data_IF_253887193506
#
_entry.id   IF_253887193506
#
_cell.length_a   1.000
_cell.length_b   1.000
_cell.length_c   1.000
_cell.angle_alpha   90.00
_cell.angle_beta   90.00
_cell.angle_gamma   90.00
#
_symmetry.space_group_name_H-M   'P 1'
#
loop_
_entity.id
_entity.type
_entity.pdbx_description
1 polymer ?
#
# COMPACT_ATOMS: atom_id res chain seq x y z
N UNK A 1 23.16 -10.89 -46.54
CA UNK A 1 23.14 -12.50 -46.72
C UNK A 1 22.55 -13.22 -45.53
N UNK A 2 21.39 -12.97 -45.16
CA UNK A 2 20.79 -13.42 -43.78
C UNK A 2 20.76 -15.25 -43.22
N UNK A 3 21.66 -15.66 -42.11
CA UNK A 3 21.40 -17.22 -42.46
C UNK A 3 20.12 -17.37 -41.80
N UNK A 4 19.05 -18.19 -42.36
CA UNK A 4 18.31 -18.29 -41.88
C UNK A 4 18.04 -20.00 -41.20
N UNK A 5 18.28 -19.96 -39.95
CA UNK A 5 18.13 -21.61 -38.97
C UNK A 5 16.51 -22.00 -39.26
N UNK A 6 17.08 -22.95 -40.63
CA UNK A 6 15.83 -23.38 -40.12
C UNK A 6 15.03 -24.25 -39.23
N UNK A 7 13.81 -24.18 -38.97
CA UNK A 7 13.09 -24.86 -37.36
C UNK A 7 13.07 -26.44 -37.64
N UNK A 8 13.06 -26.90 -38.99
CA UNK A 8 13.62 -28.65 -39.10
C UNK A 8 14.75 -28.65 -39.00
N UNK A 9 15.92 -27.86 -38.81
CA UNK A 9 16.98 -28.66 -38.85
C UNK A 9 17.07 -28.28 -37.22
N UNK A 10 16.67 -27.47 -36.41
CA UNK A 10 16.46 -27.35 -35.02
C UNK A 10 15.76 -28.55 -34.65
N UNK A 11 14.87 -29.07 -35.31
CA UNK A 11 13.91 -30.12 -34.59
C UNK A 11 15.12 -31.27 -34.58
N UNK A 12 15.99 -31.51 -35.74
CA UNK A 12 16.48 -32.90 -36.30
C UNK A 12 17.64 -32.92 -35.63
N UNK A 13 18.03 -31.51 -35.10
CA UNK A 13 19.61 -31.72 -34.07
C UNK A 13 19.24 -32.36 -32.54
N UNK A 14 17.57 -31.48 -32.27
CA UNK A 14 17.18 -32.13 -30.99
C UNK A 14 16.28 -33.56 -30.86
N UNK A 15 16.14 -34.04 -31.85
CA UNK A 15 16.23 -35.28 -31.70
C UNK A 15 17.17 -36.20 -31.55
N UNK A 16 18.37 -35.70 -32.57
CA UNK A 16 19.44 -36.35 -32.38
C UNK A 16 20.40 -36.54 -31.13
N UNK A 17 19.95 -35.63 -30.18
CA UNK A 17 20.78 -35.99 -28.87
C UNK A 17 20.46 -36.86 -28.44
N UNK A 18 21.50 -37.59 -27.57
CA UNK A 18 21.65 -38.96 -27.01
C UNK A 18 20.44 -38.29 -25.84
N UNK A 19 19.57 -39.54 -24.96
CA UNK A 19 18.50 -39.06 -23.72
C UNK A 19 19.50 -39.26 -22.85
N UNK A 20 20.52 -38.10 -22.41
CA UNK A 20 20.96 -38.35 -21.27
C UNK A 20 20.87 -37.95 -19.81
N UNK A 21 20.35 -39.33 -19.12
CA UNK A 21 19.73 -39.72 -17.98
C UNK A 21 20.85 -39.82 -17.01
N UNK A 22 20.63 -38.79 -16.14
CA UNK A 22 21.85 -39.19 -15.16
C UNK A 22 21.83 -40.00 -14.40
N UNK A 23 22.66 -40.84 -14.69
CA UNK A 23 23.16 -42.61 -14.23
C UNK A 23 23.91 -41.86 -12.76
N UNK A 24 24.00 -40.90 -11.91
CA UNK A 24 23.95 -40.47 -10.55
C UNK A 24 23.50 -40.73 -9.63
N UNK A 25 23.80 -41.87 -8.65
CA UNK A 25 23.18 -41.95 -7.75
C UNK A 25 22.73 -40.48 -6.82
N UNK A 26 21.33 -40.29 -5.70
CA UNK A 26 21.52 -39.24 -5.08
C UNK A 26 22.62 -39.20 -4.08
N UNK A 27 22.92 -40.19 -3.39
CA UNK A 27 24.19 -40.47 -2.76
C UNK A 27 25.62 -40.05 -3.27
N UNK A 28 25.59 -40.20 -4.27
CA UNK A 28 27.10 -40.20 -5.65
C UNK A 28 27.09 -38.38 -5.83
N UNK A 29 25.74 -37.98 -5.93
CA UNK A 29 25.22 -36.47 -6.28
C UNK A 29 25.63 -35.85 -4.34
N UNK A 30 25.23 -36.03 -3.39
CA UNK A 30 25.03 -35.40 -2.31
C UNK A 30 26.44 -35.70 -1.96
N UNK A 31 27.63 -36.42 -1.99
CA UNK A 31 28.57 -36.62 -1.41
C UNK A 31 29.44 -35.76 -2.16
N UNK A 32 29.42 -35.51 -3.34
CA UNK A 32 30.27 -34.23 -4.32
C UNK A 32 30.07 -33.18 -3.31
N UNK A 33 28.41 -33.18 -3.64
CA UNK A 33 28.63 -31.55 -2.88
C UNK A 33 28.76 -31.27 -1.48
N UNK A 34 28.81 -32.48 -0.51
CA UNK A 34 29.30 -32.29 0.37
C UNK A 34 31.23 -32.27 0.65
N UNK A 35 31.67 -32.73 -0.51
CA UNK A 35 32.85 -32.00 -0.77
C UNK A 35 33.43 -31.19 -1.63
N UNK A 36 32.35 -29.93 -2.45
CA UNK A 36 32.63 -28.77 -3.06
C UNK A 36 33.24 -27.74 -2.17
N UNK A 37 34.43 -27.61 -2.27
CA UNK A 37 35.10 -26.90 -1.27
C UNK A 37 34.39 -25.04 -1.74
N UNK A 38 33.34 -25.03 -2.76
CA UNK A 38 32.68 -23.79 -2.89
C UNK A 38 31.24 -23.58 -1.77
N UNK A 39 31.49 -24.73 -1.51
CA UNK A 39 29.83 -24.87 -0.54
C UNK A 39 30.35 -24.65 0.66
N UNK A 40 31.68 -25.41 0.94
CA UNK A 40 32.28 -25.80 2.47
C UNK A 40 32.94 -24.24 2.75
N UNK A 41 32.73 -22.72 1.98
CA UNK A 41 33.29 -21.83 2.23
C UNK A 41 32.02 -21.53 3.89
N UNK A 42 32.54 -21.29 4.60
CA UNK A 42 31.89 -20.78 6.08
C UNK A 42 31.51 -19.36 5.43
N UNK A 43 30.37 -18.56 6.10
CA UNK A 43 30.47 -17.25 5.89
C UNK A 43 31.46 -16.76 6.91
N UNK A 44 31.96 -16.13 5.65
CA UNK A 44 33.53 -15.39 6.21
C UNK A 44 32.46 -14.17 7.26
N UNK A 45 33.43 -14.70 8.53
CA UNK A 45 33.34 -14.26 9.77
C UNK A 45 33.84 -12.60 9.43
N UNK A 46 33.08 -11.16 9.24
CA UNK A 46 33.56 -10.02 9.25
C UNK A 46 35.23 -9.56 10.26
N UNK A 47 36.04 -9.22 9.88
CA UNK A 47 36.94 -8.48 10.60
C UNK A 47 36.56 -8.09 11.59
N UNK A 48 36.38 -8.54 13.05
CA UNK A 48 36.12 -7.87 14.44
C UNK A 48 36.80 -6.57 14.43
N UNK A 49 35.76 -5.58 14.25
CA UNK A 49 36.68 -4.17 14.29
C UNK A 49 36.48 -4.03 15.77
N UNK A 50 38.32 -3.71 16.17
CA UNK A 50 38.64 -3.10 17.40
C UNK A 50 37.83 -2.87 18.40
N UNK A 51 37.83 -3.28 19.48
CA UNK A 51 37.29 -3.16 20.40
C UNK A 51 37.77 -2.08 21.69
N UNK A 52 37.60 -0.90 21.66
CA UNK A 52 38.02 0.48 22.59
C UNK A 52 37.22 0.07 23.62
N UNK A 53 37.69 -0.57 24.59
CA UNK A 53 37.45 -0.25 26.37
C UNK A 53 36.03 0.42 26.78
N UNK A 54 35.30 -0.35 27.84
CA UNK A 54 34.75 -0.14 28.44
C UNK A 54 34.50 0.82 29.31
N UNK A 55 33.39 1.95 29.44
CA UNK A 55 32.95 3.11 30.48
C UNK A 55 31.43 2.83 30.23
N UNK A 56 30.31 2.02 30.83
CA UNK A 56 29.75 2.34 31.85
C UNK A 56 28.36 1.24 31.91
N UNK A 57 28.48 0.48 32.98
CA UNK A 57 27.43 0.31 33.50
C UNK A 57 26.92 0.88 35.48
N UNK A 58 27.42 1.69 35.18
CA UNK A 58 26.94 2.53 36.00
C UNK A 58 25.94 3.88 36.40
N UNK A 59 25.28 4.08 34.98
CA UNK A 59 24.63 5.40 35.37
C UNK A 59 22.96 5.04 34.75
N UNK A 60 22.67 3.39 34.13
CA UNK A 60 21.36 2.73 34.20
C UNK A 60 20.98 2.56 35.76
N UNK A 61 21.78 1.86 36.87
CA UNK A 61 21.22 1.98 37.59
C UNK A 61 20.56 3.03 38.40
N UNK A 62 21.54 4.42 38.36
CA UNK A 62 21.13 5.34 38.98
C UNK A 62 19.66 5.96 38.14
N UNK A 63 19.62 5.72 37.22
CA UNK A 63 18.16 6.05 36.88
C UNK A 63 17.01 5.03 37.54
N UNK A 64 17.14 4.17 37.57
CA UNK A 64 16.11 2.71 38.02
C UNK A 64 15.75 3.73 39.37
N UNK A 65 16.64 3.64 40.34
CA UNK A 65 16.54 3.85 41.74
C UNK A 65 15.57 5.61 41.97
N UNK A 66 16.36 6.28 40.79
CA UNK A 66 15.38 7.36 40.85
C UNK A 66 13.92 7.41 40.51
N UNK A 67 13.65 6.30 39.05
CA UNK A 67 12.02 6.12 39.11
C UNK A 67 11.62 4.99 40.00
N UNK A 68 12.54 4.80 41.09
CA UNK A 68 11.54 3.60 41.90
C UNK A 68 10.86 4.62 42.90
N UNK A 69 12.06 5.78 43.57
CA UNK A 69 11.89 6.28 44.28
C UNK A 69 10.03 7.67 44.23
N UNK A 70 10.42 7.57 43.07
CA UNK A 70 9.04 8.61 42.37
C UNK A 70 8.05 8.02 42.36
N UNK A 71 7.83 6.47 42.26
CA UNK A 71 6.48 6.13 42.32
C UNK A 71 6.25 5.66 43.07
N UNK A 72 6.64 5.11 44.33
CA UNK A 72 6.16 5.16 45.95
C UNK A 72 5.10 5.85 46.28
N UNK A 73 5.16 7.88 46.46
CA UNK A 73 4.67 8.10 46.91
C UNK A 73 3.04 8.24 46.42
N UNK A 74 3.12 7.75 44.69
CA UNK A 74 1.94 8.03 43.93
C UNK A 74 0.85 6.60 44.32
N UNK A 75 1.38 5.40 44.39
CA UNK A 75 1.01 4.12 45.15
C UNK A 75 0.24 4.75 46.09
N UNK A 76 0.36 5.33 47.45
CA UNK A 76 -0.02 5.66 48.69
C UNK A 76 -1.13 6.85 48.93
N UNK A 77 -1.35 7.65 47.95
CA UNK A 77 -2.10 8.90 48.15
C UNK A 77 -3.74 8.12 47.35
N UNK A 78 -3.55 6.95 47.21
CA UNK A 78 -5.29 6.37 46.59
C UNK A 78 -5.20 5.35 47.28
N UNK A 79 -6.09 5.22 48.30
CA UNK A 79 -6.98 4.55 49.18
C UNK A 79 -8.04 5.10 49.50
N UNK A 80 -9.05 5.55 49.45
CA UNK A 80 -10.08 5.64 49.70
C UNK A 80 -11.05 5.24 49.47
N UNK A 81 -11.67 4.04 49.70
CA UNK A 81 -13.19 3.67 49.80
C UNK A 81 -13.32 3.14 47.95
N UNK A 82 -13.08 1.56 47.18
CA UNK A 82 -14.55 0.43 47.59
C UNK A 82 -14.12 -0.43 47.22
N UNK A 83 -13.94 -1.50 48.00
CA UNK A 83 -14.01 -3.25 47.41
C UNK A 83 -14.32 -3.51 45.90
N UNK A 84 -13.61 -4.59 45.99
CA UNK A 84 -14.25 -6.28 45.69
C UNK A 84 -14.72 -6.48 44.01
N UNK A 85 -13.97 -7.11 43.05
CA UNK A 85 -12.83 -8.24 43.84
C UNK A 85 -12.59 -9.18 41.97
N UNK A 86 -11.13 -9.16 41.89
CA UNK A 86 -10.56 -10.62 41.49
C UNK A 86 -10.82 -10.48 40.17
N UNK A 87 -9.85 -10.45 39.58
CA UNK A 87 -9.57 -10.88 38.31
C UNK A 87 -9.26 -12.42 38.53
N UNK A 88 -9.25 -13.64 37.37
CA UNK A 88 -8.41 -14.39 37.22
C UNK A 88 -8.49 -14.98 35.69
N UNK A 89 -6.58 -14.71 35.40
CA UNK A 89 -6.55 -15.11 33.83
C UNK A 89 -6.64 -16.46 33.98
N UNK A 90 -7.28 -17.21 32.92
CA UNK A 90 -7.04 -18.70 33.11
C UNK A 90 -6.71 -19.23 31.57
N UNK A 91 -5.23 -20.20 31.58
CA UNK A 91 -4.87 -20.40 30.51
C UNK A 91 -5.78 -21.44 29.76
N UNK A 92 -5.89 -21.47 28.25
CA UNK A 92 -6.18 -22.14 27.64
C UNK A 92 -5.98 -23.33 27.13
N UNK A 93 -6.24 -24.75 26.99
CA UNK A 93 -6.12 -25.71 26.85
C UNK A 93 -6.99 -26.66 26.40
N UNK A 94 -6.56 -27.73 25.28
CA UNK A 94 -7.61 -28.06 24.28
C UNK A 94 -8.31 -29.41 24.04
N UNK A 95 -9.31 -29.24 23.17
CA UNK A 95 -10.36 -30.57 22.72
C UNK A 95 -11.19 -30.69 23.45
N UNK A 96 -12.48 -31.11 22.31
CA UNK A 96 -13.58 -32.06 22.21
C UNK A 96 -14.58 -32.11 22.96
N UNK A 97 -15.70 -31.94 22.45
CA UNK A 97 -17.03 -32.69 21.75
C UNK A 97 -18.40 -32.38 22.79
N UNK A 98 -19.42 -32.41 21.64
CA UNK A 98 -20.85 -32.70 21.58
C UNK A 98 -22.02 -32.40 23.34
N UNK A 99 -23.06 -31.36 22.36
CA UNK A 99 -23.74 -31.46 22.33
C UNK A 99 -24.52 -31.11 23.64
N UNK A 100 -25.42 -30.05 23.36
CA UNK A 100 -27.40 -30.19 24.17
C UNK A 100 -27.53 -28.70 24.00
N UNK A 101 -28.53 -29.53 23.08
CA UNK A 101 -30.14 -28.63 22.69
C UNK A 101 -30.35 -26.88 23.44
N UNK A 102 -30.80 -26.29 22.96
CA UNK A 102 -32.31 -25.66 22.90
C UNK A 102 -32.67 -24.39 24.02
N UNK A 103 -33.11 -23.03 23.90
CA UNK A 103 -34.06 -22.74 23.69
C UNK A 103 -34.41 -21.38 23.24
N UNK A 104 -35.13 -21.67 22.22
CA UNK A 104 -35.88 -20.86 21.53
C UNK A 104 -37.56 -20.85 22.29
N UNK A 105 -38.17 -18.92 22.26
CA UNK A 105 -39.11 -18.57 21.75
C UNK A 105 -39.45 -17.35 22.62
N UNK A 106 -40.07 -16.68 21.43
CA UNK A 106 -40.76 -15.44 21.79
C UNK A 106 -41.22 -15.02 22.40
N UNK A 107 -42.10 -13.97 23.15
CA UNK A 107 -42.67 -13.27 22.57
C UNK A 107 -43.06 -11.70 23.30
N UNK A 108 -43.65 -10.68 22.33
CA UNK A 108 -44.48 -9.76 22.69
C UNK A 108 -44.41 -8.62 23.73
N UNK A 109 -44.59 -7.15 23.73
CA UNK A 109 -45.43 -6.77 22.61
C UNK A 109 -45.33 -5.49 22.95
N UNK A 110 -45.99 -4.11 22.15
CA UNK A 110 -46.60 -2.99 22.62
C UNK A 110 -45.82 -1.62 23.90
N UNK A 111 -45.52 -1.02 22.95
CA UNK A 111 -46.46 0.40 22.44
C UNK A 111 -46.14 1.64 23.31
N UNK A 112 -45.90 2.70 22.93
CA UNK A 112 -46.66 4.23 23.29
C UNK A 112 -45.50 5.20 23.12
N UNK A 113 -45.04 5.72 22.06
CA UNK A 113 -45.15 7.20 22.00
C UNK A 113 -44.49 8.08 22.54
N UNK A 114 -43.22 8.96 22.17
CA UNK A 114 -43.28 10.32 22.05
C UNK A 114 -43.14 11.47 23.53
N UNK A 115 -41.91 11.78 23.45
CA UNK A 115 -41.42 13.06 23.56
C UNK A 115 -40.20 13.80 23.60
N UNK A 116 -39.84 15.17 23.05
CA UNK A 116 -38.68 15.66 22.73
C UNK A 116 -37.93 16.39 24.33
N UNK A 117 -36.54 16.89 23.98
CA UNK A 117 -35.97 18.08 24.70
C UNK A 117 -35.47 17.86 26.05
N UNK A 118 -34.76 17.75 26.32
CA UNK A 118 -33.68 18.75 27.28
C UNK A 118 -32.53 18.59 27.34
N UNK A 119 -31.58 19.59 27.11
CA UNK A 119 -29.98 19.97 27.37
C UNK A 119 -29.66 19.37 28.41
N UNK A 120 -28.59 18.69 28.91
CA UNK A 120 -27.69 19.10 30.02
C UNK A 120 -26.34 19.08 29.07
N UNK A 121 -25.58 20.21 28.45
CA UNK A 121 -24.29 20.17 28.91
C UNK A 121 -23.49 19.68 29.99
N UNK A 122 -22.59 18.64 29.93
CA UNK A 122 -21.27 19.59 30.56
C UNK A 122 -20.01 18.35 30.21
N UNK A 123 -19.66 19.32 29.22
CA UNK A 123 -17.67 19.13 29.20
C UNK A 123 -17.27 18.70 29.76
N UNK A 124 -16.00 17.61 29.27
CA UNK A 124 -14.27 17.68 29.80
C UNK A 124 -14.17 16.48 29.28
N UNK A 125 -13.30 16.31 28.50
CA UNK A 125 -12.34 15.48 27.84
C UNK A 125 -11.46 15.92 26.47
N UNK A 126 -10.72 16.86 26.46
CA UNK A 126 -10.82 17.30 24.97
C UNK A 126 -9.30 17.05 25.09
N UNK A 127 -8.80 15.90 24.26
CA UNK A 127 -8.34 15.13 23.50
C UNK A 127 -8.05 16.21 21.99
N UNK A 128 -6.88 16.81 22.23
CA UNK A 128 -6.75 18.02 20.68
C UNK A 128 -6.43 16.91 19.62
N UNK A 129 -7.91 16.90 18.96
CA UNK A 129 -7.41 16.90 17.04
C UNK A 129 -8.03 18.53 16.48
N UNK A 130 -6.99 18.73 16.17
CA UNK A 130 -6.92 20.15 15.58
C UNK A 130 -6.50 19.84 13.88
N UNK A 131 -8.24 20.35 13.69
CA UNK A 131 -7.75 20.56 11.96
C UNK A 131 -7.95 19.29 11.32
N UNK A 132 -9.28 19.30 10.43
CA UNK A 132 -10.17 19.71 9.73
C UNK A 132 -11.72 19.60 10.03
N UNK A 133 -12.09 20.52 9.99
CA UNK A 133 -13.85 20.68 9.80
C UNK A 133 -14.25 20.71 8.39
N UNK A 134 -14.83 19.26 8.25
CA UNK A 134 -15.65 19.52 6.71
C UNK A 134 -17.11 18.32 7.42
N UNK A 135 -18.14 18.84 7.43
CA UNK A 135 -19.28 18.03 8.10
C UNK A 135 -19.54 17.00 6.70
N UNK A 136 -18.49 16.67 5.47
CA UNK A 136 -18.74 15.37 4.72
C UNK A 136 -17.43 14.49 4.69
N UNK A 137 -17.70 13.42 5.70
CA UNK A 137 -16.68 12.60 5.53
C UNK A 137 -16.90 11.82 4.82
N UNK A 138 -16.49 11.56 3.19
CA UNK A 138 -16.70 10.83 2.41
C UNK A 138 -16.14 9.15 2.97
N UNK A 139 -16.82 8.44 2.80
CA UNK A 139 -16.65 7.31 3.56
C UNK A 139 -15.76 6.35 2.40
N UNK A 140 -15.25 6.85 1.34
CA UNK A 140 -14.60 6.02 0.42
C UNK A 140 -12.78 6.94 0.28
N UNK A 141 -11.98 5.63 0.40
CA UNK A 141 -10.48 6.36 0.67
C UNK A 141 -10.12 6.89 -0.51
N UNK A 142 -10.65 6.90 -1.69
CA UNK A 142 -10.61 7.56 -3.20
C UNK A 142 -10.23 9.15 -2.74
N UNK A 143 -9.65 10.02 -3.35
CA UNK A 143 -9.67 11.18 -3.81
C UNK A 143 -10.33 10.99 -5.45
N UNK A 144 -11.44 12.47 -5.01
CA UNK A 144 -12.13 12.58 -6.60
C UNK A 144 -11.93 14.09 -6.63
N UNK A 145 -12.22 14.38 -7.88
CA UNK A 145 -12.23 16.13 -7.85
C UNK A 145 -12.73 16.91 -7.36
N UNK A 146 -13.65 16.64 -6.56
CA UNK A 146 -14.53 17.66 -5.66
C UNK A 146 -14.03 17.46 -4.17
N UNK A 147 -13.27 16.69 -3.95
CA UNK A 147 -12.47 16.42 -2.41
C UNK A 147 -11.14 17.66 -2.77
N UNK A 148 -10.65 17.52 -3.87
CA UNK A 148 -9.11 17.81 -4.13
C UNK A 148 -9.67 19.67 -4.34
N UNK A 149 -10.72 20.24 -3.84
CA UNK A 149 -11.34 21.81 -3.90
C UNK A 149 -10.47 22.49 -3.17
N UNK A 150 -10.08 23.53 -3.30
CA UNK A 150 -8.98 24.01 -2.42
C UNK A 150 -7.81 23.37 -2.04
N UNK A 151 -7.62 22.38 -2.29
CA UNK A 151 -6.03 21.22 -2.04
C UNK A 151 -5.16 21.55 -2.98
N UNK A 152 -3.80 21.55 -2.85
CA UNK A 152 -2.65 20.85 -4.34
C UNK A 152 -3.11 19.29 -3.28
N UNK A 153 -2.97 18.57 -4.62
CA UNK A 153 -2.88 17.24 -4.34
C UNK A 153 -1.14 16.74 -4.17
N UNK A 154 -0.67 16.16 -3.61
CA UNK A 154 0.81 15.39 -3.33
C UNK A 154 0.73 13.82 -2.95
N UNK A 155 0.85 13.33 -4.42
CA UNK A 155 0.85 11.82 -4.55
C UNK A 155 2.20 11.10 -3.92
N UNK A 156 1.86 10.04 -3.15
CA UNK A 156 3.44 9.44 -2.58
C UNK A 156 3.15 7.95 -2.74
N UNK A 157 4.04 7.16 -2.65
CA UNK A 157 4.54 6.13 -2.80
C UNK A 157 4.94 5.26 -1.64
N UNK A 158 4.12 4.22 -0.57
CA UNK A 158 4.75 4.25 0.60
C UNK A 158 5.10 2.92 0.86
N UNK A 159 6.06 2.69 0.87
CA UNK A 159 6.84 1.09 1.41
C UNK A 159 6.27 0.31 2.58
N UNK A 160 5.36 -0.78 2.17
CA UNK A 160 4.76 -1.46 3.00
C UNK A 160 5.86 -2.42 3.57
N UNK A 161 5.35 -3.44 4.38
CA UNK A 161 6.48 -4.27 5.11
C UNK A 161 6.18 -5.92 4.09
N UNK A 162 5.18 -6.06 3.38
CA UNK A 162 4.78 -6.87 2.01
C UNK A 162 5.97 -6.83 0.75
N UNK A 163 6.99 -5.25 1.10
CA UNK A 163 7.87 -4.99 -0.06
C UNK A 163 7.02 -4.57 -0.82
N UNK A 164 5.87 -4.30 -1.11
CA UNK A 164 4.90 -3.71 -1.96
C UNK A 164 5.32 -1.78 -1.74
N UNK A 165 5.06 -1.23 -2.97
CA UNK A 165 4.93 0.29 -2.95
C UNK A 165 3.35 0.60 -2.92
N UNK A 166 2.70 1.29 -1.97
CA UNK A 166 1.24 1.37 -1.87
C UNK A 166 1.02 2.95 -2.12
N UNK A 167 0.07 2.88 -3.39
CA UNK A 167 0.18 4.64 -3.92
C UNK A 167 -0.84 5.30 -2.46
N UNK A 168 -0.24 6.50 -2.10
CA UNK A 168 -1.73 7.41 -1.02
C UNK A 168 -1.33 8.21 -2.14
N UNK A 169 -2.18 9.47 -1.55
CA UNK A 169 -2.84 10.78 -1.71
C UNK A 169 -2.75 11.46 -0.57
N UNK A 170 -1.77 12.68 -0.68
CA UNK A 170 -2.11 13.80 0.34
C UNK A 170 -3.00 14.93 -0.07
N UNK A 171 -3.67 15.76 1.13
CA UNK A 171 -4.72 16.60 0.31
C UNK A 171 -4.05 17.61 1.38
N UNK A 172 -3.11 19.00 0.61
CA UNK A 172 -2.46 19.87 1.14
C UNK A 172 -2.91 21.59 0.96
N UNK A 173 -4.10 22.15 1.99
CA UNK A 173 -4.74 22.80 1.74
C UNK A 173 -3.48 24.05 1.13
N UNK A 174 -4.34 25.06 0.11
CA UNK A 174 -3.53 25.81 -1.12
C UNK A 174 -3.40 27.17 -0.39
N UNK A 175 -3.64 27.06 1.21
CA UNK A 175 -2.93 28.23 1.82
C UNK A 175 -1.68 28.01 2.65
N UNK A 176 -1.40 26.52 2.22
CA UNK A 176 -0.22 25.70 3.45
C UNK A 176 0.85 26.41 2.17
N UNK A 177 0.79 25.70 0.61
CA UNK A 177 0.92 26.04 -0.50
C UNK A 177 1.64 27.24 -0.91
N UNK A 178 0.96 27.95 -0.82
CA UNK A 178 1.31 29.74 -0.75
C UNK A 178 2.21 29.67 -0.26
N UNK A 179 1.79 29.39 1.13
CA UNK A 179 3.12 29.76 2.33
C UNK A 179 4.24 29.15 1.91
N UNK A 180 4.60 28.29 0.96
CA UNK A 180 5.68 27.38 1.45
C UNK A 180 6.17 27.80 -0.01
N UNK A 181 5.99 28.01 -1.42
CA UNK A 181 5.62 28.36 -2.29
C UNK A 181 5.62 29.66 -2.87
N UNK A 182 5.14 30.29 -2.22
CA UNK A 182 4.31 31.38 -3.29
C UNK A 182 3.32 31.52 -3.90
N UNK A 183 3.55 32.49 -4.98
CA UNK A 183 2.39 32.10 -6.67
C UNK A 183 2.84 30.96 -7.24
N UNK A 184 3.69 30.27 -7.16
CA UNK A 184 4.47 29.33 -8.06
C UNK A 184 3.37 27.81 -7.44
N UNK A 185 3.07 27.61 -8.77
CA UNK A 185 2.03 25.97 -9.07
C UNK A 185 3.72 25.11 -8.83
N UNK A 186 3.84 24.11 -7.48
CA UNK A 186 5.06 23.39 -7.43
C UNK A 186 4.84 22.07 -8.02
N UNK A 187 5.81 21.70 -9.08
CA UNK A 187 6.44 20.59 -9.14
C UNK A 187 5.61 19.39 -8.25
N UNK A 188 5.89 17.96 -8.79
CA UNK A 188 5.49 16.66 -7.46
C UNK A 188 6.96 16.43 -7.34
N UNK A 189 7.86 17.04 -7.76
CA UNK A 189 9.21 17.36 -7.26
C UNK A 189 9.39 18.01 -6.09
N UNK A 190 9.19 19.49 -6.40
CA UNK A 190 8.58 20.39 -5.30
C UNK A 190 7.95 20.01 -3.98
N UNK A 191 6.89 19.17 -4.25
CA UNK A 191 6.17 18.88 -3.21
C UNK A 191 7.12 17.37 -2.28
N UNK A 192 7.69 16.79 -3.07
CA UNK A 192 8.27 15.99 -2.40
C UNK A 192 9.55 16.42 -1.76
N UNK A 193 10.13 17.19 -2.27
CA UNK A 193 11.39 17.82 -1.39
C UNK A 193 10.90 18.37 -0.81
N UNK A 194 9.86 18.94 -0.75
CA UNK A 194 8.87 20.12 0.64
C UNK A 194 8.78 19.06 2.10
N UNK A 195 7.67 17.70 1.42
CA UNK A 195 7.02 17.50 2.27
C UNK A 195 7.33 16.01 3.01
N UNK A 196 7.80 15.55 1.73
CA UNK A 196 8.14 13.48 2.00
C UNK A 196 9.27 13.41 3.59
N UNK A 197 10.29 13.98 3.52
CA UNK A 197 11.05 14.02 4.46
C UNK A 197 10.16 14.52 6.12
N UNK A 198 8.86 15.24 5.98
CA UNK A 198 8.30 15.50 7.44
C UNK A 198 7.12 14.81 7.45
N UNK A 199 7.00 13.31 6.34
CA UNK A 199 6.07 12.55 6.85
C UNK A 199 6.22 11.84 8.22
N UNK A 200 5.44 11.34 9.14
CA UNK A 200 6.22 10.23 9.71
C UNK A 200 4.97 8.75 9.42
N UNK A 201 5.85 8.21 8.46
CA UNK A 201 5.33 6.92 7.52
C UNK A 201 4.73 5.57 8.94
N UNK A 202 6.42 5.75 9.81
CA UNK A 202 5.72 4.65 10.34
C UNK A 202 4.55 4.77 11.48
N UNK A 203 3.70 6.06 11.90
CA UNK A 203 2.90 6.41 12.45
C UNK A 203 1.61 6.01 11.33
N UNK A 204 1.98 6.25 10.46
CA UNK A 204 0.91 5.60 9.34
C UNK A 204 0.97 4.39 8.69
N UNK A 205 1.85 2.96 9.59
CA UNK A 205 1.91 1.72 9.34
C UNK A 205 2.61 1.29 8.20
N UNK A 206 3.41 2.30 8.18
CA UNK A 206 4.80 2.32 6.32
C UNK A 206 6.28 1.97 7.26
N UNK A 207 6.61 1.64 6.42
CA UNK A 207 8.39 1.79 6.44
C UNK A 207 8.89 3.17 6.22
N UNK A 208 9.45 3.30 7.28
CA UNK A 208 10.65 4.59 7.37
C UNK A 208 11.59 4.74 5.47
N UNK A 209 10.82 5.21 4.89
CA UNK A 209 11.39 5.24 3.53
C UNK A 209 11.95 6.58 2.33
N UNK A 210 11.05 7.54 3.34
CA UNK A 210 11.28 8.49 2.75
C UNK A 210 12.03 9.72 3.51
N UNK A 211 13.25 10.90 3.01
CA UNK A 211 13.03 10.81 1.84
C UNK A 211 14.35 9.91 0.76
N UNK A 212 14.18 9.68 -0.16
CA UNK A 212 15.24 8.62 -1.01
C UNK A 212 16.44 9.19 -0.88
N UNK A 213 17.36 7.98 -0.76
CA UNK A 213 19.29 8.42 -0.85
C UNK A 213 19.12 8.81 -2.42
N UNK A 214 20.27 10.17 -2.28
CA UNK A 214 20.53 10.36 -3.54
C UNK A 214 19.87 11.74 -3.68
N UNK A 215 19.92 12.75 -4.51
CA UNK A 215 19.66 13.83 -4.94
C UNK A 215 19.01 13.94 -6.23
N UNK A 216 18.02 14.72 -6.62
CA UNK A 216 16.82 14.88 -7.56
C UNK A 216 17.43 16.00 -8.43
N UNK A 217 17.57 16.01 -10.15
CA UNK A 217 17.34 17.23 -10.44
C UNK A 217 16.61 17.02 -12.38
N UNK A 218 16.21 18.12 -12.70
CA UNK A 218 15.31 17.89 -13.59
C UNK A 218 15.98 18.41 -15.10
N UNK A 219 15.92 17.62 -16.33
CA UNK A 219 16.48 17.88 -17.34
C UNK A 219 15.86 17.92 -18.56
N UNK A 220 14.36 18.77 -18.65
CA UNK A 220 13.22 19.64 -19.39
C UNK A 220 12.40 18.20 -18.76
N UNK A 221 12.04 17.61 -19.27
CA UNK A 221 11.00 16.38 -19.00
C UNK A 221 11.46 15.23 -18.22
N UNK A 222 12.69 14.91 -17.94
CA UNK A 222 13.27 14.25 -17.87
C UNK A 222 13.70 14.27 -15.83
N UNK A 223 13.25 13.28 -14.80
CA UNK A 223 14.11 13.57 -14.02
C UNK A 223 15.06 12.45 -13.31
N UNK A 224 15.96 13.35 -12.97
CA UNK A 224 17.33 12.63 -13.21
C UNK A 224 17.18 12.52 -10.80
N UNK A 225 18.06 11.13 -11.20
CA UNK A 225 18.24 10.87 -10.18
C UNK A 225 19.65 10.40 -9.48
N UNK A 226 20.47 11.00 -9.14
CA UNK A 226 21.72 10.66 -8.57
C UNK A 226 21.94 9.88 -7.23
N UNK A 227 22.26 8.66 -7.31
CA UNK A 227 22.31 7.66 -6.18
C UNK A 227 23.82 7.26 -5.74
N UNK A 228 24.05 7.73 -4.40
CA UNK A 228 25.16 7.14 -3.78
C UNK A 228 25.32 5.48 -3.88
N UNK A 229 26.66 5.66 -4.04
CA UNK A 229 27.32 3.90 -3.52
C UNK A 229 26.52 3.53 -2.31
N UNK A 230 26.09 2.02 -2.83
CA UNK A 230 25.29 1.20 -1.30
C UNK A 230 24.37 2.18 -1.18
N UNK A 231 23.42 2.26 -2.29
CA UNK A 231 22.05 2.53 -2.02
C UNK A 231 20.53 1.79 -1.56
N UNK A 232 20.86 0.91 -1.90
CA UNK A 232 20.56 -0.43 -1.26
C UNK A 232 18.97 -0.66 -1.87
N UNK A 233 19.00 -0.33 -2.95
CA UNK A 233 17.72 -0.49 -3.67
C UNK A 233 17.50 -1.73 -4.31
N UNK A 234 18.63 -2.30 -4.24
CA UNK A 234 18.69 -3.69 -5.42
C UNK A 234 19.81 -4.31 -4.82
N UNK A 235 19.52 -4.56 -3.29
CA UNK A 235 19.66 -5.94 -2.63
C UNK A 235 19.27 -6.96 -2.62
N UNK A 236 17.68 -7.09 -2.82
CA UNK A 236 16.97 -7.89 -3.63
C UNK A 236 16.01 -7.72 -4.55
N UNK A 237 15.73 -8.78 -4.86
CA UNK A 237 14.60 -8.31 -6.29
C UNK A 237 13.14 -7.36 -5.86
N UNK A 238 12.71 -8.01 -4.59
CA UNK A 238 11.54 -7.39 -3.27
C UNK A 238 11.74 -5.72 -3.41
N UNK A 239 13.15 -5.26 -3.00
CA UNK A 239 13.30 -4.11 -2.65
C UNK A 239 13.33 -3.31 -3.92
N UNK A 240 14.07 -3.50 -5.26
CA UNK A 240 13.76 -2.94 -6.68
C UNK A 240 12.58 -2.61 -7.04
N UNK A 241 11.85 -3.48 -6.80
CA UNK A 241 10.29 -3.50 -7.11
C UNK A 241 9.73 -2.23 -6.01
N UNK A 242 9.80 -2.49 -5.08
CA UNK A 242 9.49 -1.71 -4.32
C UNK A 242 9.93 -0.44 -4.38
N UNK A 243 11.57 -0.30 -4.86
CA UNK A 243 11.49 1.12 -5.10
C UNK A 243 11.42 1.99 -6.47
N UNK A 244 11.24 0.85 -8.20
CA UNK A 244 10.67 0.98 -8.84
C UNK A 244 9.16 1.48 -9.21
N UNK A 245 8.61 1.04 -8.19
CA UNK A 245 7.01 0.86 -7.81
C UNK A 245 7.09 2.91 -7.57
N UNK A 246 7.51 2.73 -6.33
CA UNK A 246 7.76 4.22 -4.86
C UNK A 246 7.59 5.21 -5.97
N UNK A 247 8.45 5.58 -7.17
CA UNK A 247 8.96 6.35 -8.08
C UNK A 247 8.17 6.35 -9.35
N UNK A 248 7.02 5.92 -9.47
CA UNK A 248 5.88 5.63 -10.47
C UNK A 248 4.84 6.26 -9.83
N UNK A 249 4.74 6.14 -8.40
CA UNK A 249 3.63 6.17 -7.82
C UNK A 249 3.73 7.99 -7.26
N UNK A 250 4.67 8.32 -7.31
CA UNK A 250 5.07 9.50 -6.50
C UNK A 250 5.38 10.71 -7.41
N UNK A 251 5.86 10.33 -8.40
CA UNK A 251 6.12 11.64 -10.18
C UNK A 251 5.56 12.06 -10.93
N UNK A 252 4.55 12.57 -10.74
CA UNK A 252 3.74 13.27 -12.08
C UNK A 252 4.51 14.41 -12.84
N UNK A 253 4.16 13.95 -14.09
CA UNK A 253 4.41 15.62 -14.65
C UNK A 253 5.25 15.17 -15.20
N UNK A 254 6.52 14.67 -15.28
CA UNK A 254 7.34 13.66 -15.65
C UNK A 254 7.30 12.78 -16.87
N UNK A 255 7.83 12.40 -17.76
CA UNK A 255 8.15 11.47 -18.91
C UNK A 255 9.04 10.48 -18.53
N UNK A 256 9.67 10.15 -17.95
CA UNK A 256 10.28 9.40 -17.66
C UNK A 256 11.81 9.68 -16.58
N UNK A 257 12.17 8.83 -15.59
CA UNK A 257 13.66 8.93 -14.60
C UNK A 257 14.36 8.29 -15.29
N UNK A 258 15.99 8.70 -15.22
CA UNK A 258 16.99 8.62 -15.14
C UNK A 258 18.08 8.36 -13.82
N UNK A 259 18.45 7.19 -13.64
CA UNK A 259 19.67 6.81 -12.80
C UNK A 259 20.74 7.13 -13.32
N UNK A 260 21.18 7.68 -12.30
CA UNK A 260 22.96 8.27 -12.23
C UNK A 260 23.60 8.09 -11.29
N UNK A 261 24.75 7.65 -11.61
CA UNK A 261 25.67 7.19 -10.09
C UNK A 261 26.25 9.40 -9.91
N UNK A 262 26.98 9.23 -8.58
CA UNK A 262 27.44 10.85 -8.35
C UNK A 262 28.23 10.92 -9.44
N UNK A 263 29.09 10.48 -10.17
CA UNK A 263 29.81 10.83 -11.19
C UNK A 263 29.69 10.60 -12.52
N UNK A 264 27.90 10.78 -12.71
CA UNK A 264 27.26 11.37 -13.80
C UNK A 264 27.00 9.65 -14.89
N UNK A 265 27.57 8.40 -14.59
CA UNK A 265 27.44 7.17 -15.24
C UNK A 265 25.82 6.40 -14.64
N UNK A 266 25.42 5.67 -16.03
CA UNK A 266 24.39 5.04 -15.54
C UNK A 266 24.70 4.02 -14.29
N UNK A 267 23.69 3.78 -13.63
CA UNK A 267 23.75 3.18 -12.37
C UNK A 267 23.44 1.98 -12.83
N UNK A 268 24.25 0.61 -12.48
CA UNK A 268 24.21 -0.79 -12.63
C UNK A 268 23.38 -1.14 -11.64
N UNK A 269 22.26 -1.93 -11.88
CA UNK A 269 21.33 -2.64 -10.42
C UNK A 269 21.72 -3.89 -9.78
N UNK A 270 22.03 -4.15 -9.32
CA UNK A 270 22.71 -5.69 -8.69
C UNK A 270 21.90 -7.08 -9.03
N UNK A 271 20.37 -6.99 -9.15
CA UNK A 271 19.61 -7.62 -9.56
C UNK A 271 19.26 -7.75 -10.95
N UNK A 272 19.47 -6.59 -11.88
CA UNK A 272 19.65 -6.54 -12.99
C UNK A 272 20.84 -6.59 -13.70
N UNK A 273 21.75 -6.35 -13.55
CA UNK A 273 23.29 -6.72 -14.46
C UNK A 273 23.72 -5.84 -15.17
N UNK A 274 22.82 -4.91 -15.84
CA UNK A 274 23.18 -4.04 -16.72
C UNK A 274 22.88 -2.35 -16.53
N UNK A 275 23.67 -1.57 -17.00
CA UNK A 275 23.67 -0.31 -16.94
C UNK A 275 21.60 -0.09 -16.88
N UNK A 276 21.43 1.10 -16.32
CA UNK A 276 20.03 1.75 -15.81
C UNK A 276 19.83 1.94 -17.33
N UNK A 277 18.59 2.17 -17.61
CA UNK A 277 17.97 2.76 -18.82
C UNK A 277 16.82 3.71 -18.12
N UNK A 278 16.82 4.75 -18.88
CA UNK A 278 15.89 5.59 -18.46
C UNK A 278 13.97 4.98 -18.52
N UNK A 279 13.39 5.23 -17.22
CA UNK A 279 12.34 4.16 -16.76
C UNK A 279 11.01 5.17 -17.16
N UNK A 280 10.22 5.16 -17.72
CA UNK A 280 8.90 5.64 -18.20
C UNK A 280 8.19 6.02 -16.68
N UNK A 281 7.67 7.03 -16.73
CA UNK A 281 6.84 7.69 -15.93
C UNK A 281 5.40 8.01 -16.11
N UNK A 282 4.67 7.31 -16.23
CA UNK A 282 2.97 7.43 -16.55
C UNK A 282 2.23 8.10 -15.86
N UNK A 283 2.51 9.34 -15.24
CA UNK A 283 1.41 10.34 -14.22
C UNK A 283 0.23 9.28 -14.14
N UNK A 284 0.11 8.26 -13.55
CA UNK A 284 -1.46 7.75 -13.45
C UNK A 284 -1.69 6.26 -14.47
N UNK A 285 -1.32 7.08 -15.64
CA UNK A 285 -2.14 6.10 -16.45
C UNK A 285 -0.84 4.86 -16.67
N UNK A 286 -0.98 3.97 -15.99
CA UNK A 286 -0.24 2.83 -15.21
C UNK A 286 -0.57 1.53 -16.31
N UNK A 287 -1.89 1.30 -16.46
CA UNK A 287 -2.77 0.15 -16.98
C UNK A 287 -2.59 -1.13 -15.37
N UNK A 288 -2.86 -0.36 -14.25
CA UNK A 288 -2.82 -1.30 -13.20
C UNK A 288 -4.41 -1.33 -13.10
N UNK A 289 -4.38 -2.38 -12.22
CA UNK A 289 -5.80 -3.00 -11.27
C UNK A 289 -5.26 -2.41 -10.23
N UNK A 290 -6.67 -2.35 -9.51
CA UNK A 290 -6.97 -2.20 -7.69
C UNK A 290 -7.24 -3.37 -7.18
N UNK A 291 -6.82 -3.62 -5.98
CA UNK A 291 -7.25 -4.68 -5.12
C UNK A 291 -7.22 -4.36 -3.69
N UNK A 292 -7.64 -4.95 -2.70
CA UNK A 292 -7.71 -4.41 -1.13
C UNK A 292 -6.30 -5.06 -0.70
N UNK A 293 -5.23 -4.18 -0.38
CA UNK A 293 -3.97 -4.74 0.42
C UNK A 293 -4.33 -4.74 2.13
N UNK A 294 -4.08 -5.51 2.82
CA UNK A 294 -4.01 -5.59 4.11
C UNK A 294 -2.92 -5.67 4.96
N UNK A 295 -2.70 -4.80 5.37
CA UNK A 295 -1.27 -4.74 6.37
C UNK A 295 -1.40 -5.67 7.76
N UNK A 296 -0.19 -5.62 8.42
CA UNK A 296 -0.31 -6.99 9.29
C UNK A 296 -0.82 -5.86 10.73
N UNK A 297 -1.40 -4.49 10.67
CA UNK A 297 -1.76 -3.55 11.77
C UNK A 297 -3.41 -3.85 11.23
N UNK A 298 -3.79 -4.50 10.33
CA UNK A 298 -5.15 -4.39 10.31
C UNK A 298 -5.35 -3.14 9.21
N UNK A 299 -4.62 -2.67 8.80
CA UNK A 299 -5.09 -1.47 7.83
C UNK A 299 -5.36 -2.11 6.69
N UNK A 300 -6.37 -0.94 5.66
CA UNK A 300 -6.74 -1.50 4.45
C UNK A 300 -6.55 -0.32 3.33
N UNK A 301 -5.71 -0.85 1.95
CA UNK A 301 -5.53 0.27 1.07
C UNK A 301 -5.88 -0.37 0.06
N UNK A 302 -6.31 0.40 -0.81
CA UNK A 302 -6.66 0.09 -2.66
C UNK A 302 -4.93 0.11 -3.50
N UNK A 303 -4.36 -1.05 -3.75
CA UNK A 303 -3.15 -1.29 -4.59
C UNK A 303 -3.01 -2.04 -5.53
N UNK A 304 -2.11 -1.86 -6.28
CA UNK A 304 -1.83 -2.90 -7.76
C UNK A 304 -1.20 -3.52 -7.02
N UNK A 305 -1.39 -4.74 -7.56
CA UNK A 305 -0.61 -6.09 -7.77
C UNK A 305 0.80 -5.92 -8.05
N UNK A 306 1.37 -5.26 -7.17
CA UNK A 306 2.90 -5.00 -7.20
C UNK A 306 3.22 -4.18 -8.67
N UNK A 307 2.73 -3.72 -8.83
CA UNK A 307 2.61 -2.27 -10.17
C UNK A 307 2.67 -3.67 -11.60
N UNK A 308 2.00 -4.35 -11.36
CA UNK A 308 1.64 -5.42 -12.56
C UNK A 308 0.71 -4.29 -13.85
N UNK A 309 0.75 -4.55 -14.75
CA UNK A 309 0.35 -3.57 -16.03
C UNK A 309 -0.19 -4.33 -17.10
N UNK A 310 -1.84 -4.41 -17.64
CA UNK A 310 -2.57 -4.64 -18.33
C UNK A 310 -2.65 -4.44 -19.39
N UNK A 311 -2.86 -4.82 -20.60
CA UNK A 311 -2.80 -4.21 -22.33
C UNK A 311 -3.95 -3.52 -22.40
N UNK A 312 -4.86 -3.74 -21.48
CA UNK A 312 -6.77 -3.41 -21.98
C UNK A 312 -7.55 -3.52 -20.32
N UNK A 313 -8.17 -2.85 -20.53
CA UNK A 313 -9.16 -2.78 -18.74
C UNK A 313 -10.10 -3.38 -18.97
N UNK A 314 -10.78 -3.79 -19.70
CA UNK A 314 -11.61 -5.25 -19.98
C UNK A 314 -10.89 -6.07 -18.97
N UNK A 315 -9.53 -6.80 -19.36
CA UNK A 315 -8.60 -7.89 -18.71
C UNK A 315 -8.20 -7.24 -17.33
N UNK A 316 -7.81 -6.16 -16.97
CA UNK A 316 -7.63 -5.32 -15.67
C UNK A 316 -8.80 -5.88 -14.78
N UNK A 317 -10.17 -5.17 -15.04
CA UNK A 317 -11.12 -5.66 -14.30
C UNK A 317 -11.71 -6.91 -14.32
N UNK A 318 -11.34 -7.87 -15.54
CA UNK A 318 -11.73 -9.06 -14.91
C UNK A 318 -10.89 -9.81 -14.14
N UNK A 319 -9.70 -9.45 -14.07
CA UNK A 319 -8.59 -10.35 -12.85
C UNK A 319 -8.84 -9.95 -11.58
N UNK A 320 -9.79 -8.99 -11.32
CA UNK A 320 -10.08 -7.90 -10.07
C UNK A 320 -10.93 -8.91 -9.56
N UNK A 321 -11.85 -9.53 -9.91
CA UNK A 321 -12.83 -11.34 -9.61
C UNK A 321 -12.17 -11.81 -8.71
N UNK A 322 -11.03 -11.82 -9.03
CA UNK A 322 -9.83 -13.43 -7.85
C UNK A 322 -8.88 -12.78 -7.24
N UNK A 323 -8.83 -13.33 -6.22
CA UNK A 323 -7.24 -13.12 -5.59
C UNK A 323 -5.97 -13.30 -6.09
N UNK A 324 -4.89 -12.47 -6.57
CA UNK A 324 -3.98 -12.40 -7.27
C UNK A 324 -3.10 -13.15 -6.34
N UNK A 325 -2.67 -13.61 -5.20
CA UNK A 325 -2.00 -13.69 -3.85
C UNK A 325 -2.50 -13.55 -2.75
N UNK A 326 -1.71 -13.81 -1.43
CA UNK A 326 -2.30 -14.30 -0.18
C UNK A 326 -2.54 -12.76 0.67
N UNK A 327 -1.90 -11.72 -0.27
CA UNK A 327 -1.56 -10.34 0.22
C UNK A 327 -2.69 -9.60 -0.33
N UNK A 328 -3.36 -9.92 -1.79
CA UNK A 328 -4.20 -8.74 -2.02
C UNK A 328 -5.24 -9.55 -2.03
N UNK A 329 -6.64 -9.24 -1.82
CA UNK A 329 -8.15 -9.46 -1.61
C UNK A 329 -8.85 -8.85 -3.19
N UNK A 330 -9.28 -10.06 -3.51
CA UNK A 330 -10.94 -9.07 -4.80
C UNK A 330 -12.26 -8.19 -4.12
N UNK A 331 -12.01 -7.17 -4.24
CA UNK A 331 -12.56 -5.96 -4.13
C UNK A 331 -14.50 -6.30 -4.35
N UNK A 332 -14.15 -7.25 -5.65
CA UNK A 332 -15.21 -7.62 -6.49
C UNK A 332 -15.92 -8.98 -6.19
N UNK A 333 -17.16 -8.69 -5.49
CA UNK A 333 -17.89 -9.96 -4.82
C UNK A 333 -17.95 -11.11 -5.81
N UNK A 334 -18.20 -12.47 -5.12
CA UNK A 334 -17.66 -13.88 -5.80
C UNK A 334 -19.18 -13.56 -6.87
N UNK A 335 -20.27 -13.13 -6.51
CA UNK A 335 -21.44 -12.64 -6.97
C UNK A 335 -21.90 -11.76 -7.86
N UNK A 336 -20.86 -11.07 -7.97
CA UNK A 336 -21.58 -10.20 -9.11
C UNK A 336 -20.24 -9.91 -10.27
N UNK A 337 -21.46 -10.10 -11.40
CA UNK A 337 -20.99 -10.50 -12.24
C UNK A 337 -20.86 -9.10 -13.40
N UNK A 338 -20.22 -8.77 -14.44
CA UNK A 338 -20.27 -7.86 -15.74
C UNK A 338 -20.03 -8.17 -16.89
N UNK A 339 -20.25 -7.04 -17.77
CA UNK A 339 -19.71 -6.80 -19.10
C UNK A 339 -18.99 -5.41 -19.02
N UNK A 340 -17.85 -5.68 -19.67
CA UNK A 340 -17.37 -4.41 -20.36
C UNK A 340 -17.54 -3.65 -20.78
N UNK A 341 -17.62 -2.64 -21.96
CA UNK A 341 -17.75 -2.13 -23.24
C UNK A 341 -17.45 -0.36 -23.61
N UNK A 342 -16.20 -0.90 -23.83
CA UNK A 342 -15.95 1.12 -24.51
C UNK A 342 -16.24 1.45 -25.22
N UNK A 343 -16.85 2.94 -25.13
CA UNK A 343 -17.48 3.42 -26.03
C UNK A 343 -16.47 5.44 -25.72
N UNK A 344 -15.49 5.18 -26.56
CA UNK A 344 -15.24 6.03 -26.73
C UNK A 344 -14.53 6.75 -25.75
N UNK A 345 -14.23 7.81 -24.88
CA UNK A 345 -13.44 8.05 -23.45
C UNK A 345 -14.39 7.18 -22.22
N UNK A 346 -15.77 6.73 -22.42
CA UNK A 346 -15.78 6.19 -21.07
C UNK A 346 -16.50 5.06 -21.20
N UNK A 347 -16.18 4.39 -20.46
CA UNK A 347 -16.11 2.77 -19.99
C UNK A 347 -17.35 2.54 -19.20
N UNK A 348 -18.02 1.81 -20.24
CA UNK A 348 -19.72 1.36 -19.37
C UNK A 348 -19.49 -0.14 -18.97
N UNK A 349 -19.56 -0.61 -17.81
CA UNK A 349 -19.87 -1.72 -16.44
C UNK A 349 -20.83 -2.01 -16.79
N UNK A 350 -21.32 -3.07 -17.30
CA UNK A 350 -22.90 -3.73 -17.55
C UNK A 350 -22.78 -4.95 -16.59
N UNK A 351 -23.65 -4.45 -15.09
CA UNK A 351 -23.69 -5.62 -14.52
C UNK A 351 -24.96 -6.45 -14.76
N UNK A 352 -24.44 -8.05 -15.17
CA UNK A 352 -25.61 -9.34 -15.74
C UNK A 352 -27.02 -9.25 -14.97
N UNK A 353 -26.66 -9.29 -13.18
CA UNK A 353 -27.74 -8.93 -12.65
C UNK A 353 -28.14 -7.36 -12.21
N UNK A 354 -28.76 -7.15 -11.36
CA UNK A 354 -29.11 -5.68 -10.34
C UNK A 354 -28.38 -5.63 -9.81
N UNK A 355 -26.95 -5.05 -9.37
CA UNK A 355 -26.49 -4.88 -8.39
C UNK A 355 -27.26 -3.87 -7.24
N UNK A 356 -27.20 -4.33 -6.40
CA UNK A 356 -27.71 -3.60 -5.24
C UNK A 356 -26.61 -3.30 -4.27
N UNK A 357 -26.44 -2.18 -4.00
CA UNK A 357 -24.82 -1.62 -2.94
C UNK A 357 -25.58 -1.74 -1.38
N UNK A 358 -26.97 -1.75 -1.27
CA UNK A 358 -27.42 -1.86 -0.03
C UNK A 358 -27.61 -3.13 0.84
N UNK A 359 -27.26 -4.27 -0.60
CA UNK A 359 -27.14 -5.57 -0.15
C UNK A 359 -25.65 -6.08 0.71
N UNK A 360 -24.66 -4.99 0.71
CA UNK A 360 -23.39 -5.37 1.59
C UNK A 360 -22.98 -3.91 2.48
N UNK A 361 -21.97 -4.41 3.12
CA UNK A 361 -21.44 -2.96 3.64
C UNK A 361 -20.80 -1.85 3.24
N UNK A 362 -21.18 -0.87 3.64
CA UNK A 362 -20.98 0.42 3.39
C UNK A 362 -19.80 0.59 2.57
N UNK A 363 -18.71 -0.05 3.58
CA UNK A 363 -17.22 0.13 3.43
C UNK A 363 -16.72 -1.02 1.62
N UNK A 364 -17.61 -2.21 2.05
CA UNK A 364 -17.41 -3.00 0.96
C UNK A 364 -17.99 -2.45 -0.61
N UNK A 365 -19.36 -1.84 -0.52
CA UNK A 365 -19.56 -1.04 -1.50
C UNK A 365 -18.81 0.16 -1.81
N UNK A 366 -18.11 0.93 -0.94
CA UNK A 366 -17.51 1.98 -1.82
C UNK A 366 -16.34 1.15 -2.12
N UNK A 367 -15.54 0.13 -1.78
CA UNK A 367 -14.44 -0.43 -2.17
C UNK A 367 -14.57 -1.01 -3.64
N UNK A 368 -15.53 -1.96 -3.57
CA UNK A 368 -16.41 -2.22 -5.25
C UNK A 368 -16.27 -0.78 -6.68
N UNK A 369 -16.63 0.11 -5.93
CA UNK A 369 -16.89 1.53 -6.88
C UNK A 369 -15.67 2.17 -7.04
N UNK A 370 -14.85 2.46 -6.05
CA UNK A 370 -13.74 3.39 -6.22
C UNK A 370 -12.69 1.76 -6.69
N UNK A 371 -12.23 0.69 -6.17
CA UNK A 371 -11.59 -0.02 -7.25
C UNK A 371 -11.73 -0.42 -8.37
N UNK A 372 -12.76 -0.51 -9.43
CA UNK A 372 -13.38 -0.02 -10.50
C UNK A 372 -13.12 1.02 -11.07
N UNK A 373 -13.09 2.35 -10.46
CA UNK A 373 -13.01 3.45 -10.92
C UNK A 373 -11.45 3.77 -11.05
N UNK A 374 -10.68 3.31 -9.94
CA UNK A 374 -9.60 3.38 -9.94
C UNK A 374 -8.63 2.89 -10.76
N UNK A 375 -9.05 1.29 -11.59
CA UNK A 375 -8.44 0.60 -12.21
C UNK A 375 -8.92 1.30 -13.58
N UNK A 376 -10.34 2.06 -14.25
CA UNK A 376 -10.89 2.62 -15.22
C UNK A 376 -9.54 4.37 -15.55
N UNK A 377 -9.34 4.30 -14.48
CA UNK A 377 -8.44 5.93 -14.07
C UNK A 377 -6.96 5.68 -14.32
N UNK A 378 -6.54 4.38 -14.26
CA UNK A 378 -4.99 3.84 -14.88
C UNK A 378 -4.85 3.85 -16.17
N UNK A 379 -6.19 3.51 -16.94
CA UNK A 379 -6.46 3.84 -18.43
C UNK A 379 -6.79 5.02 -18.78
N UNK A 380 -7.24 5.75 -18.52
CA UNK A 380 -7.28 7.75 -18.95
C UNK A 380 -8.78 7.49 -18.89
N UNK A 381 -9.60 6.18 -18.37
CA UNK A 381 -11.03 6.34 -18.43
C UNK A 381 -11.90 6.64 -17.67
N UNK A 382 -13.13 6.77 -18.37
CA UNK A 382 -14.42 7.37 -17.19
C UNK A 382 -15.23 6.14 -16.95
N UNK A 383 -15.94 5.55 -16.05
CA UNK A 383 -16.81 4.91 -15.80
C UNK A 383 -18.23 4.95 -15.91
N UNK A 384 -18.84 4.34 -16.43
CA UNK A 384 -20.37 4.87 -16.15
C UNK A 384 -21.15 3.05 -16.01
N UNK A 385 -21.62 3.05 -14.86
CA UNK A 385 -22.53 2.06 -14.20
C UNK A 385 -23.97 1.61 -14.95
N UNK A 386 -23.99 0.38 -15.32
CA UNK A 386 -25.55 -0.32 -15.69
C UNK A 386 -25.74 -1.45 -14.77
N UNK A 387 -26.98 -0.92 -14.70
CA UNK A 387 -28.06 -2.07 -14.24
C UNK A 387 -28.02 -1.97 -12.47
N UNK A 388 -27.30 -0.86 -11.87
CA UNK A 388 -27.42 -0.76 -10.55
C UNK A 388 -28.53 -0.09 -9.78
N UNK A 389 -28.99 -0.31 -8.59
CA UNK A 389 -30.38 0.21 -8.25
C UNK A 389 -30.47 1.14 -7.68
N UNK A 390 -29.11 1.51 -7.49
CA UNK A 390 -28.92 3.16 -6.99
C UNK A 390 -28.58 4.04 -7.83
N UNK A 391 -29.62 5.17 -7.63
CA UNK A 391 -28.97 6.37 -8.09
C UNK A 391 -27.91 6.88 -7.87
N UNK A 392 -28.06 7.77 -6.74
CA UNK A 392 -27.27 8.64 -5.85
C UNK A 392 -26.64 7.58 -4.98
N UNK A 393 -24.98 8.18 -4.46
CA UNK A 393 -23.96 7.01 -4.05
C UNK A 393 -22.76 7.96 -3.83
N UNK A 394 -22.72 7.83 -1.99
CA UNK A 394 -21.98 8.96 -1.94
C UNK A 394 -21.70 10.53 -2.86
N UNK A 395 -22.77 11.12 -2.86
CA UNK A 395 -22.62 12.25 -3.85
C UNK A 395 -22.79 11.92 -5.64
N UNK A 396 -22.35 11.01 -5.70
CA UNK A 396 -22.00 10.38 -7.28
C UNK A 396 -23.64 10.46 -7.70
N UNK A 397 -23.87 10.62 -8.74
CA UNK A 397 -25.01 10.06 -10.18
C UNK A 397 -24.25 9.14 -11.01
N UNK A 398 -24.76 7.75 -10.07
CA UNK A 398 -24.29 6.51 -10.71
C UNK A 398 -24.97 6.25 -12.09
N UNK A 399 -26.36 7.18 -12.93
CA UNK A 399 -26.67 6.61 -13.82
C UNK A 399 -25.54 7.70 -15.17
N UNK A 400 -24.75 8.42 -14.58
CA UNK A 400 -23.82 9.11 -15.31
C UNK A 400 -22.58 8.79 -15.16
N UNK A 401 -21.53 8.92 -16.20
CA UNK A 401 -20.15 8.86 -16.39
C UNK A 401 -19.44 9.80 -14.81
N UNK A 402 -18.93 8.69 -13.82
CA UNK A 402 -18.07 9.07 -12.82
C UNK A 402 -17.16 9.60 -13.43
N UNK A 403 -16.34 10.82 -12.41
CA UNK A 403 -14.91 11.81 -12.50
C UNK A 403 -14.05 10.71 -12.34
N UNK A 404 -13.35 10.80 -13.13
CA UNK A 404 -11.59 10.38 -12.93
C UNK A 404 -11.23 10.72 -11.25
N UNK A 405 -11.05 9.50 -10.64
CA UNK A 405 -10.52 9.90 -9.55
C UNK A 405 -8.98 10.74 -9.49
N UNK A 406 -8.08 11.57 -8.91
CA UNK A 406 -7.32 12.04 -8.21
C UNK A 406 -6.26 11.45 -8.06
N UNK A 407 -6.48 10.49 -6.78
CA UNK A 407 -5.85 9.23 -6.02
C UNK A 407 -6.37 8.10 -5.61
N UNK A 408 -5.44 7.48 -5.08
CA UNK A 408 -6.17 6.39 -4.21
C UNK A 408 -5.16 6.56 -2.64
N UNK A 409 -5.65 6.11 -1.93
CA UNK A 409 -5.55 6.35 -0.72
C UNK A 409 -5.08 7.79 0.42
N UNK A 410 -6.35 8.23 0.35
CA UNK A 410 -6.77 9.72 0.91
C UNK A 410 -5.53 9.41 1.77
N UNK A 411 -4.53 10.03 2.60
CA UNK A 411 -4.14 9.48 4.36
C UNK A 411 -3.92 10.84 5.14
N UNK A 412 -3.88 11.09 6.46
CA UNK A 412 -3.89 12.64 6.81
C UNK A 412 -2.32 12.71 7.05
N UNK A 413 -2.25 14.05 7.03
CA UNK A 413 -0.89 14.58 6.54
C UNK A 413 0.08 14.94 8.07
N UNK A 414 0.24 13.67 9.15
CA UNK A 414 0.97 13.74 9.91
C UNK A 414 2.46 14.19 9.81
N UNK A 415 2.61 14.95 10.65
CA UNK A 415 3.90 15.52 10.73
C UNK A 415 4.98 14.80 11.72
N UNK A 416 6.13 14.65 11.45
CA UNK A 416 7.51 13.84 12.26
C UNK A 416 7.62 15.02 13.66
#
# INVERSE_FOLDING_TARGET
MTNKWDDEKIQKLLNDLPDVQDTRSKEDVLSRLKQDKRLQKRPKQMPSRNTRRNLIPAFVAAAVLLALTLLIPSMLQNNSSNSNDKASMKIMSKDDNENMQVFSSEDSSIGGESEEMAESEMDQGNEVSNGIGDENTSSHSTVYPNDAAGYTVFHLGLASEAAASIPVTFLIPDSQIKEDFGDIEPSSLDLYMKYAGQIDEEALGFDDYHPYKGTFSVDGDVLVQSLPTGHGYDIAPGTISTYLGSLQDTFFGFEEIRFENEDGTAVEFDQVGEPSKPMKLNSGVNHYNYYLFEQSDGQEYLSSNFSYSYENLETALEEMKINPNDIYSSIIPTNVEFEVVEKNEVTVVKFKGTLDLLSMSEIEANQLIDGIVLTAASFDRQIQFENISQVEWNGFNLNEPLPIPVGPNVLPFLLK
#
